data_IF_619106727703
#
_entry.id   IF_619106727703
#
_cell.length_a   1.000
_cell.length_b   1.000
_cell.length_c   1.000
_cell.angle_alpha   90.00
_cell.angle_beta   90.00
_cell.angle_gamma   90.00
#
_symmetry.space_group_name_H-M   'P 1'
#
loop_
_entity.id
_entity.type
_entity.pdbx_description
1 polymer ?
#
# COMPACT_ATOMS: atom_id res chain seq x y z
N UNK A 1 18.26 -26.96 -13.13
CA UNK A 1 17.24 -25.96 -12.51
C UNK A 1 17.06 -24.64 -13.10
N UNK A 2 16.35 -24.36 -13.92
CA UNK A 2 16.13 -23.12 -14.43
C UNK A 2 15.54 -21.92 -13.40
N UNK A 3 16.54 -21.03 -13.86
CA UNK A 3 16.32 -19.83 -12.57
C UNK A 3 14.79 -19.31 -12.65
N UNK A 4 13.84 -19.39 -12.28
CA UNK A 4 12.49 -18.65 -12.17
C UNK A 4 12.97 -17.71 -11.60
N UNK A 5 12.04 -16.40 -12.78
CA UNK A 5 12.27 -14.75 -11.97
C UNK A 5 11.32 -14.61 -10.85
N UNK A 6 11.88 -13.89 -9.76
CA UNK A 6 10.65 -13.42 -8.84
C UNK A 6 9.22 -13.28 -9.27
N UNK A 7 9.36 -12.47 -10.69
CA UNK A 7 8.41 -12.27 -11.67
C UNK A 7 7.64 -13.26 -11.69
N UNK A 8 8.17 -14.39 -12.18
CA UNK A 8 7.32 -15.72 -12.92
C UNK A 8 6.93 -16.56 -11.55
N UNK A 9 7.90 -16.43 -10.15
CA UNK A 9 7.08 -16.74 -9.25
C UNK A 9 5.71 -16.59 -8.78
N UNK A 10 5.81 -14.94 -8.56
CA UNK A 10 4.70 -14.22 -8.30
C UNK A 10 3.85 -14.19 -9.15
N UNK A 11 3.69 -14.11 -9.92
CA UNK A 11 2.94 -14.66 -11.24
C UNK A 11 2.14 -16.16 -11.39
N UNK A 12 2.87 -16.92 -11.07
CA UNK A 12 2.61 -18.14 -11.03
C UNK A 12 2.14 -18.70 -9.20
N UNK A 13 2.50 -17.98 -8.46
CA UNK A 13 1.79 -18.14 -6.76
C UNK A 13 0.71 -17.31 -6.78
N UNK A 14 0.43 -15.90 -7.24
CA UNK A 14 -0.72 -15.41 -7.16
C UNK A 14 -1.78 -16.28 -8.34
N UNK A 15 -1.30 -16.65 -9.13
CA UNK A 15 -2.77 -17.24 -10.39
C UNK A 15 -2.99 -18.17 -9.25
N UNK A 16 -2.14 -19.66 -8.93
CA UNK A 16 -2.59 -20.43 -7.84
C UNK A 16 -3.92 -20.00 -6.69
N UNK A 17 -3.88 -18.91 -6.00
CA UNK A 17 -3.83 -18.55 -4.80
C UNK A 17 -5.34 -17.94 -4.97
N UNK A 18 -5.76 -16.79 -6.45
CA UNK A 18 -6.94 -16.36 -6.78
C UNK A 18 -7.52 -17.52 -7.27
N UNK A 19 -7.28 -18.76 -8.10
CA UNK A 19 -7.83 -20.01 -7.97
C UNK A 19 -8.18 -20.85 -7.06
N UNK A 20 -7.49 -20.24 -5.45
CA UNK A 20 -7.83 -21.06 -4.42
C UNK A 20 -8.94 -20.10 -3.71
N UNK A 21 -9.22 -18.84 -4.02
CA UNK A 21 -9.79 -18.17 -3.93
C UNK A 21 -10.94 -18.06 -4.18
N UNK A 22 -11.63 -17.96 -5.55
CA UNK A 22 -12.67 -18.05 -6.14
C UNK A 22 -13.06 -19.32 -6.39
N UNK A 23 -14.64 -19.42 -5.78
CA UNK A 23 -15.40 -20.71 -6.43
C UNK A 23 -14.90 -21.39 -7.46
N UNK A 24 -14.59 -22.17 -8.23
CA UNK A 24 -14.76 -22.58 -9.55
C UNK A 24 -16.44 -22.50 -9.69
N UNK A 25 -17.00 -21.51 -10.07
CA UNK A 25 -18.17 -21.46 -10.23
C UNK A 25 -18.40 -21.82 -11.49
N UNK A 26 -19.35 -22.87 -11.77
CA UNK A 26 -19.99 -23.13 -13.06
C UNK A 26 -20.42 -22.03 -13.68
N UNK A 27 -19.95 -21.44 -14.80
CA UNK A 27 -20.78 -20.00 -16.23
C UNK A 27 -22.17 -19.98 -15.80
N UNK A 28 -22.50 -19.42 -14.52
CA UNK A 28 -23.94 -19.10 -14.31
C UNK A 28 -24.25 -18.01 -15.70
N UNK A 29 -24.65 -18.76 -16.21
CA UNK A 29 -25.34 -17.90 -17.75
C UNK A 29 -25.56 -16.36 -17.28
N UNK A 30 -24.59 -15.19 -17.62
CA UNK A 30 -25.30 -13.85 -17.59
C UNK A 30 -26.38 -13.70 -18.07
N UNK A 31 -27.21 -12.94 -16.74
CA UNK A 31 -28.53 -12.82 -17.04
C UNK A 31 -28.05 -11.97 -18.30
N UNK A 32 -29.49 -11.70 -19.90
CA UNK A 32 -29.49 -11.28 -20.84
C UNK A 32 -29.97 -9.79 -20.00
N UNK A 33 -29.10 -8.75 -20.70
CA UNK A 33 -29.14 -7.37 -20.60
C UNK A 33 -28.19 -6.63 -19.94
N UNK A 34 -26.79 -6.90 -19.86
CA UNK A 34 -25.52 -5.79 -19.04
C UNK A 34 -25.14 -5.29 -20.28
N UNK A 35 -24.73 -4.04 -19.92
CA UNK A 35 -23.81 -3.33 -20.97
C UNK A 35 -22.44 -4.08 -20.70
N UNK A 36 -21.39 -4.25 -21.66
CA UNK A 36 -19.96 -5.05 -21.49
C UNK A 36 -19.23 -3.11 -21.23
N UNK A 37 -18.50 -3.68 -20.00
CA UNK A 37 -17.73 -2.62 -19.34
C UNK A 37 -17.07 -1.90 -21.16
N UNK A 38 -16.92 -0.58 -20.56
CA UNK A 38 -16.37 0.45 -21.83
C UNK A 38 -14.70 0.69 -20.93
N UNK A 39 -13.87 1.59 -21.94
CA UNK A 39 -12.78 1.98 -21.79
C UNK A 39 -13.20 3.49 -21.28
N UNK A 40 -14.31 4.05 -20.92
CA UNK A 40 -14.57 4.61 -20.33
C UNK A 40 -15.68 4.84 -18.93
N UNK A 41 -15.45 4.90 -18.22
CA UNK A 41 -16.17 4.47 -17.01
C UNK A 41 -16.32 5.85 -15.96
N UNK A 42 -17.30 6.01 -15.24
CA UNK A 42 -17.60 6.64 -14.38
C UNK A 42 -17.04 6.26 -13.24
N UNK A 43 -16.70 7.05 -12.17
CA UNK A 43 -16.50 7.07 -11.11
C UNK A 43 -17.26 7.91 -10.23
N UNK A 44 -17.64 8.21 -8.91
CA UNK A 44 -18.44 8.89 -8.43
C UNK A 44 -17.74 10.45 -8.09
N UNK A 45 -16.05 10.70 -8.44
CA UNK A 45 -15.16 12.05 -8.87
C UNK A 45 -15.65 12.44 -9.99
N UNK A 46 -15.70 10.99 -10.80
CA UNK A 46 -15.87 11.89 -12.07
C UNK A 46 -15.71 10.52 -13.26
N UNK A 47 -15.52 10.90 -14.75
CA UNK A 47 -15.18 9.57 -15.66
C UNK A 47 -13.75 9.89 -15.73
N UNK A 48 -13.93 8.48 -16.16
CA UNK A 48 -12.19 8.22 -16.39
C UNK A 48 -11.88 7.37 -17.47
N UNK A 49 -11.23 7.41 -18.33
CA UNK A 49 -10.88 7.10 -19.47
C UNK A 49 -9.68 5.89 -19.53
N UNK A 50 -9.88 5.12 -19.39
CA UNK A 50 -8.76 3.93 -19.76
C UNK A 50 -8.63 3.43 -21.45
N UNK A 51 -7.67 2.59 -21.31
CA UNK A 51 -7.31 1.97 -22.75
C UNK A 51 -7.83 0.07 -22.48
N UNK A 52 -7.73 -0.52 -24.12
CA UNK A 52 -7.56 -2.08 -24.62
C UNK A 52 -5.87 -2.04 -24.56
N UNK A 53 -6.21 -3.25 -24.03
CA UNK A 53 -4.74 -3.63 -23.84
C UNK A 53 -5.06 -5.47 -24.18
N UNK A 54 -4.37 -6.22 -25.53
CA UNK A 54 -4.99 -7.48 -25.72
C UNK A 54 -6.24 -7.28 -25.78
N UNK A 55 -6.86 -8.53 -25.01
CA UNK A 55 -8.46 -8.89 -24.52
C UNK A 55 -8.99 -8.24 -23.23
N UNK A 56 -8.17 -7.38 -22.83
CA UNK A 56 -8.28 -6.45 -21.77
C UNK A 56 -8.59 -5.22 -21.83
N UNK A 57 -9.23 -4.25 -20.95
CA UNK A 57 -8.72 -3.08 -20.48
C UNK A 57 -8.16 -2.73 -19.12
N UNK A 58 -7.44 -1.70 -19.24
CA UNK A 58 -6.54 -1.09 -18.40
C UNK A 58 -7.08 0.33 -17.66
N UNK A 59 -7.03 0.68 -16.45
CA UNK A 59 -7.00 2.49 -15.75
C UNK A 59 -6.23 2.42 -14.90
N UNK A 60 -4.92 3.36 -15.78
CA UNK A 60 -3.75 3.24 -14.61
C UNK A 60 -3.99 4.71 -14.33
N UNK A 61 -3.59 4.52 -13.03
CA UNK A 61 -3.17 5.81 -11.84
C UNK A 61 -4.97 6.57 -11.46
N UNK A 62 -5.43 6.00 -11.44
CA UNK A 62 -6.86 6.52 -10.83
C UNK A 62 -7.11 7.00 -9.58
N UNK A 63 -7.13 8.60 -9.45
CA UNK A 63 -6.81 8.70 -8.45
C UNK A 63 -7.92 8.14 -6.94
N UNK A 64 -7.90 7.56 -6.07
CA UNK A 64 -8.37 7.39 -5.18
C UNK A 64 -8.34 8.65 -3.77
N UNK A 65 -7.26 9.39 -3.30
CA UNK A 65 -7.31 10.12 -2.77
C UNK A 65 -6.84 11.68 -3.10
N UNK A 66 -6.74 13.03 -2.86
CA UNK A 66 -5.89 14.25 -2.97
C UNK A 66 -4.54 14.14 -2.42
N UNK A 67 -3.99 14.62 -4.01
CA UNK A 67 -2.66 14.46 -3.27
C UNK A 67 -2.29 14.66 -1.64
N UNK A 68 -1.00 13.90 -1.17
CA UNK A 68 -0.84 14.06 0.25
C UNK A 68 0.58 14.78 0.19
N UNK A 69 0.52 16.41 -0.20
CA UNK A 69 1.69 16.94 -0.63
C UNK A 69 1.68 18.57 0.71
N UNK A 70 2.67 18.87 0.84
CA UNK A 70 2.70 20.18 1.72
C UNK A 70 2.08 19.59 3.26
N UNK A 71 0.75 21.00 3.92
CA UNK A 71 0.29 20.33 4.62
C UNK A 71 -0.72 19.75 4.84
N UNK A 72 -0.89 18.97 3.83
CA UNK A 72 -1.65 17.29 3.73
C UNK A 72 -0.88 16.13 3.96
N UNK A 73 0.85 16.41 3.60
CA UNK A 73 1.69 15.74 4.31
C UNK A 73 1.70 14.94 5.74
N UNK A 74 1.29 13.44 6.15
CA UNK A 74 1.24 13.44 7.41
C UNK A 74 -0.09 13.54 7.96
N UNK A 75 -1.25 13.42 6.97
CA UNK A 75 -2.40 13.63 7.40
C UNK A 75 -3.42 12.42 7.13
N UNK A 76 -4.44 12.06 7.39
CA UNK A 76 -5.38 11.52 6.74
C UNK A 76 -5.59 11.48 5.38
N UNK A 77 -5.99 10.65 4.36
CA UNK A 77 -5.92 10.88 2.78
C UNK A 77 -7.05 11.68 3.24
N UNK A 78 -7.65 12.58 1.98
CA UNK A 78 -8.77 13.52 1.87
C UNK A 78 -9.14 13.20 0.86
N UNK A 79 -10.58 13.29 0.67
CA UNK A 79 -11.11 13.04 -1.07
C UNK A 79 -10.79 14.10 -1.92
N UNK A 80 -10.57 13.07 -2.89
CA UNK A 80 -10.08 14.38 -4.19
C UNK A 80 -10.81 15.16 -4.72
N UNK A 81 -10.64 15.94 -5.57
CA UNK A 81 -11.56 17.02 -6.15
C UNK A 81 -12.18 16.41 -7.46
N UNK A 82 -13.53 16.40 -7.52
CA UNK A 82 -14.30 15.94 -8.66
C UNK A 82 -13.79 16.40 -9.81
N UNK A 83 -13.60 15.99 -11.17
CA UNK A 83 -13.90 16.38 -12.59
C UNK A 83 -14.97 16.10 -13.00
N UNK A 84 -15.56 16.89 -14.42
CA UNK A 84 -15.92 16.19 -15.66
C UNK A 84 -16.01 15.95 -15.95
N UNK A 85 -14.58 16.47 -17.04
CA UNK A 85 -13.82 15.94 -18.72
C UNK A 85 -13.26 14.60 -17.98
N UNK A 86 -13.57 13.42 -19.15
CA UNK A 86 -12.65 12.05 -18.84
C UNK A 86 -11.46 12.46 -18.40
N UNK A 87 -10.96 11.99 -17.16
CA UNK A 87 -9.60 12.03 -16.89
C UNK A 87 -9.05 10.72 -17.76
N UNK A 88 -7.72 11.66 -18.27
CA UNK A 88 -7.13 10.14 -19.35
C UNK A 88 -5.88 9.31 -17.95
N UNK A 89 -6.41 8.17 -18.27
CA UNK A 89 -5.67 6.86 -17.32
C UNK A 89 -5.53 5.50 -18.01
N UNK A 90 -4.40 6.05 -19.41
CA UNK A 90 -3.95 5.19 -20.38
C UNK A 90 -2.57 4.68 -20.30
N UNK A 91 -1.98 5.73 -19.61
CA UNK A 91 -0.64 5.44 -18.86
C UNK A 91 -0.29 5.57 -17.49
N UNK A 92 0.70 4.33 -17.01
CA UNK A 92 1.21 4.26 -15.90
C UNK A 92 1.14 5.69 -15.11
N UNK A 93 0.73 5.69 -13.61
CA UNK A 93 1.13 7.04 -13.14
C UNK A 93 2.68 6.98 -12.27
N UNK A 94 3.23 7.76 -11.66
CA UNK A 94 4.39 7.88 -11.50
C UNK A 94 4.21 6.59 -9.37
N UNK A 95 4.83 5.93 -9.43
CA UNK A 95 5.15 5.45 -7.88
C UNK A 95 4.86 6.79 -7.09
N UNK A 96 4.59 6.12 -5.67
CA UNK A 96 5.41 6.65 -4.67
C UNK A 96 6.82 7.18 -3.98
N UNK A 97 6.80 8.19 -3.84
CA UNK A 97 8.26 8.58 -3.41
C UNK A 97 8.76 8.11 -2.69
N UNK A 98 9.92 7.56 -3.11
CA UNK A 98 10.73 6.62 -2.71
C UNK A 98 12.48 6.73 -2.79
N UNK A 99 13.50 5.86 -2.12
CA UNK A 99 14.23 6.01 -2.35
C UNK A 99 14.75 4.51 -3.12
N UNK A 100 15.95 4.47 -4.16
CA UNK A 100 16.54 2.87 -4.44
C UNK A 100 17.84 3.53 -4.36
N UNK A 101 18.50 3.44 -6.41
CA UNK A 101 19.93 4.04 -6.21
C UNK A 101 19.75 5.50 -6.49
N UNK A 102 18.77 6.01 -6.42
CA UNK A 102 18.10 7.65 -6.43
C UNK A 102 16.42 7.80 -6.07
N UNK A 103 16.39 9.19 -5.74
CA UNK A 103 14.80 9.23 -5.26
C UNK A 103 14.08 8.97 -6.57
N UNK A 104 13.07 8.53 -6.24
CA UNK A 104 12.08 8.20 -7.62
C UNK A 104 10.71 8.52 -7.50
N UNK A 105 9.68 8.54 -8.02
CA UNK A 105 8.30 8.76 -7.52
C UNK A 105 8.02 9.90 -7.56
N UNK A 106 6.44 10.19 -6.90
CA UNK A 106 5.43 11.50 -6.48
C UNK A 106 5.10 11.63 -5.18
N UNK A 107 5.21 12.21 -4.10
CA UNK A 107 4.41 12.19 -3.16
C UNK A 107 2.87 12.66 -3.31
N UNK A 108 2.09 12.94 -4.82
CA UNK A 108 1.04 12.83 -5.72
C UNK A 108 0.77 11.57 -5.95
N UNK A 109 0.97 10.44 -5.35
CA UNK A 109 1.00 8.95 -5.22
C UNK A 109 -0.32 8.53 -5.03
N UNK A 110 -0.92 8.61 -4.50
CA UNK A 110 -2.62 8.01 -3.81
C UNK A 110 -3.68 7.40 -4.90
N UNK A 111 -2.77 6.82 -5.63
CA UNK A 111 -3.57 6.46 -7.17
C UNK A 111 -3.94 4.74 -7.15
N UNK A 112 -4.34 4.57 -7.98
CA UNK A 112 -4.32 2.56 -7.85
C UNK A 112 -4.86 2.81 -9.75
N UNK A 113 -4.89 1.13 -10.14
CA UNK A 113 -4.77 0.69 -11.46
C UNK A 113 -6.08 -0.33 -10.99
N UNK A 114 -6.76 -0.27 -12.30
CA UNK A 114 -7.67 -1.30 -12.33
C UNK A 114 -7.56 -2.07 -14.05
N UNK A 115 -8.18 -3.13 -13.34
CA UNK A 115 -7.89 -4.36 -14.88
C UNK A 115 -8.82 -5.11 -14.76
N UNK A 116 -9.70 -5.37 -16.47
CA UNK A 116 -10.88 -5.89 -16.47
C UNK A 116 -10.80 -6.56 -17.74
N UNK A 117 -12.36 -6.96 -17.96
CA UNK A 117 -12.26 -7.73 -19.36
C UNK A 117 -13.56 -6.69 -19.96
N UNK A 118 -13.43 -6.54 -20.83
CA UNK A 118 -15.40 -5.81 -21.35
C UNK A 118 -16.17 -6.73 -21.18
N UNK A 119 -16.73 -8.25 -20.91
CA UNK A 119 -17.69 -9.18 -20.42
C UNK A 119 -17.48 -9.26 -19.16
N UNK A 120 -16.54 -8.34 -18.40
CA UNK A 120 -17.04 -8.33 -16.71
C UNK A 120 -18.36 -8.36 -16.63
N UNK A 121 -19.06 -8.61 -15.16
CA UNK A 121 -20.13 -7.95 -14.63
C UNK A 121 -20.03 -9.23 -13.38
N UNK A 122 -20.29 -8.35 -12.35
CA UNK A 122 -20.29 -9.11 -10.82
C UNK A 122 -19.27 -9.80 -10.92
N UNK A 123 -17.98 -9.70 -11.23
CA UNK A 123 -16.50 -10.65 -11.06
C UNK A 123 -16.21 -10.38 -9.34
N UNK A 124 -15.84 -11.25 -9.04
CA UNK A 124 -14.52 -10.90 -8.06
C UNK A 124 -13.83 -9.85 -7.86
N UNK A 125 -13.42 -9.09 -6.87
CA UNK A 125 -12.51 -8.19 -6.57
C UNK A 125 -11.28 -8.92 -6.05
N UNK A 126 -10.19 -8.68 -6.22
CA UNK A 126 -8.72 -9.04 -6.40
C UNK A 126 -7.87 -7.60 -5.96
N UNK A 127 -7.99 -7.23 -5.09
CA UNK A 127 -6.66 -5.86 -4.30
C UNK A 127 -5.22 -6.47 -3.90
N UNK A 128 -4.60 -5.92 -4.45
CA UNK A 128 -2.79 -6.38 -4.25
C UNK A 128 -2.51 -5.37 -3.67
N UNK A 129 -1.63 -5.28 -2.50
CA UNK A 129 -0.94 -4.31 -1.96
C UNK A 129 0.74 -5.22 -2.21
N UNK A 130 1.52 -4.14 -3.08
CA UNK A 130 3.17 -4.78 -3.76
C UNK A 130 4.03 -4.51 -2.28
N UNK A 131 5.02 -5.37 -2.61
CA UNK A 131 6.37 -5.55 -1.50
C UNK A 131 6.75 -4.19 -1.51
N UNK A 132 8.30 -4.48 -0.55
CA UNK A 132 9.34 -3.47 -1.11
C UNK A 132 9.42 -3.23 0.50
N UNK A 133 9.18 -3.64 1.15
CA UNK A 133 9.56 -3.19 3.19
C UNK A 133 8.59 -2.02 3.58
N UNK A 134 7.53 -1.89 2.63
CA UNK A 134 7.03 -0.14 3.01
C UNK A 134 7.77 0.58 2.75
N UNK A 135 9.29 0.78 1.94
CA UNK A 135 10.51 2.03 1.58
C UNK A 135 10.05 1.90 0.09
N UNK A 136 9.61 0.77 -0.46
CA UNK A 136 9.92 1.04 -2.03
C UNK A 136 8.64 -0.01 -2.92
N UNK A 137 8.93 0.24 -3.77
CA UNK A 137 7.87 -0.73 -4.90
C UNK A 137 6.68 0.32 -5.42
N UNK A 138 5.34 -0.82 -6.42
CA UNK A 138 4.42 -0.02 -6.78
C UNK A 138 3.57 -0.82 -7.44
N UNK A 139 2.37 0.42 -7.92
CA UNK A 139 1.08 -0.51 -8.26
C UNK A 139 1.71 -1.71 -9.23
N UNK A 140 2.81 -1.09 -10.07
CA UNK A 140 2.97 -2.19 -11.76
C UNK A 140 3.79 -3.58 -10.82
N UNK A 141 4.05 -3.49 -9.69
CA UNK A 141 4.88 -5.32 -9.22
C UNK A 141 4.53 -6.05 -9.85
N UNK A 142 3.02 -6.47 -10.16
CA UNK A 142 1.95 -7.48 -10.29
C UNK A 142 1.35 -6.96 -11.29
N UNK A 143 1.36 -7.19 -12.86
CA UNK A 143 0.22 -6.70 -13.78
C UNK A 143 -1.09 -7.81 -14.25
N UNK A 144 -2.01 -6.86 -14.39
CA UNK A 144 -3.25 -7.92 -13.95
C UNK A 144 -3.70 -8.41 -14.80
N UNK A 145 -3.14 -7.92 -16.12
CA UNK A 145 -3.80 -8.67 -17.34
C UNK A 145 -3.94 -10.29 -17.31
N UNK A 146 -3.22 -11.10 -16.87
CA UNK A 146 -2.87 -12.44 -16.80
C UNK A 146 -4.06 -12.93 -16.07
N UNK A 147 -4.49 -12.03 -14.99
CA UNK A 147 -4.75 -12.66 -14.14
C UNK A 147 -6.74 -12.32 -14.46
N UNK A 148 -7.39 -11.26 -15.47
CA UNK A 148 -7.90 -10.79 -15.64
C UNK A 148 -8.60 -11.58 -16.36
N UNK A 149 -7.90 -12.46 -17.88
CA UNK A 149 -8.04 -12.46 -18.59
C UNK A 149 -8.09 -14.13 -18.44
N UNK A 150 -7.83 -14.99 -17.54
CA UNK A 150 -7.54 -16.11 -17.08
C UNK A 150 -8.66 -16.53 -15.96
N UNK A 151 -8.36 -16.15 -15.15
CA UNK A 151 -8.87 -16.17 -13.86
C UNK A 151 -10.31 -15.63 -13.32
N UNK A 152 -10.81 -14.76 -14.33
CA UNK A 152 -12.49 -14.74 -14.42
C UNK A 152 -12.32 -12.84 -13.13
N UNK A 153 -11.29 -12.41 -12.48
CA UNK A 153 -11.65 -11.45 -12.33
C UNK A 153 -11.80 -10.29 -12.20
N UNK A 154 -12.00 -9.04 -11.34
CA UNK A 154 -11.61 -7.93 -11.61
C UNK A 154 -10.46 -7.80 -10.82
N UNK A 155 -9.45 -7.11 -10.85
CA UNK A 155 -7.86 -6.76 -10.29
C UNK A 155 -7.68 -5.49 -10.41
N UNK A 156 -6.80 -5.28 -8.94
CA UNK A 156 -6.70 -3.66 -8.61
C UNK A 156 -5.92 -3.54 -7.89
N UNK A 157 -4.48 -2.56 -8.10
CA UNK A 157 -3.34 -2.48 -7.27
C UNK A 157 -3.06 -1.36 -7.24
N UNK A 158 -2.60 -0.75 -6.04
CA UNK A 158 -2.43 0.67 -5.70
C UNK A 158 -1.23 1.00 -5.21
N UNK A 159 -1.09 2.37 -5.22
CA UNK A 159 0.01 2.74 -4.33
C UNK A 159 -0.61 3.42 -3.43
N UNK A 160 0.53 3.29 -2.36
CA UNK A 160 -0.03 3.66 -0.77
C UNK A 160 1.66 4.44 -0.61
N UNK A 161 1.51 5.57 0.42
CA UNK A 161 2.94 6.33 0.88
C UNK A 161 3.25 5.05 1.65
N UNK A 162 4.65 5.31 1.18
CA UNK A 162 6.03 4.41 1.55
C UNK A 162 7.03 5.54 2.71
N UNK A 163 7.89 4.59 3.40
CA UNK A 163 9.12 4.90 3.52
C UNK A 163 8.01 6.05 5.08
N UNK A 164 9.62 7.28 5.47
CA UNK A 164 8.53 8.38 6.46
C UNK A 164 7.66 9.08 5.94
N UNK A 165 7.09 8.75 4.62
CA UNK A 165 6.03 9.41 4.47
C UNK A 165 5.01 8.79 4.54
N UNK A 166 4.86 7.05 4.57
CA UNK A 166 3.92 6.27 5.20
C UNK A 166 3.32 6.05 6.16
N UNK A 167 4.50 6.16 6.95
CA UNK A 167 5.06 5.48 8.32
C UNK A 167 5.93 6.39 8.83
N UNK A 168 5.50 7.13 10.02
CA UNK A 168 6.06 8.25 10.89
C UNK A 168 5.64 8.46 12.08
N UNK A 169 5.93 8.38 13.27
CA UNK A 169 5.09 8.07 14.83
C UNK A 169 6.19 9.24 15.57
N UNK A 170 6.40 10.66 14.94
CA UNK A 170 7.20 11.30 15.62
C UNK A 170 5.67 12.31 16.23
N UNK A 171 5.90 12.60 17.35
CA UNK A 171 4.43 13.49 18.46
C UNK A 171 4.22 14.43 17.30
N UNK A 172 4.79 15.03 17.30
CA UNK A 172 4.10 16.33 16.24
C UNK A 172 3.72 16.21 14.75
N UNK A 173 3.73 14.49 14.62
CA UNK A 173 2.34 14.14 13.36
C UNK A 173 1.45 13.75 13.80
N UNK A 174 1.92 12.84 14.96
CA UNK A 174 0.47 12.41 15.54
C UNK A 174 0.10 13.08 17.00
N UNK A 175 -1.06 13.78 16.88
CA UNK A 175 -1.59 14.80 17.88
C UNK A 175 -1.83 13.97 19.03
N UNK A 176 -2.20 14.54 20.20
CA UNK A 176 -3.07 13.71 21.04
C UNK A 176 -4.40 12.87 20.94
N UNK A 177 -5.18 13.69 20.18
CA UNK A 177 -6.72 13.56 19.87
C UNK A 177 -6.48 12.76 19.19
N UNK A 178 -5.86 11.03 19.02
CA UNK A 178 -6.32 9.67 18.23
C UNK A 178 -5.31 10.13 16.73
N UNK A 179 -4.35 10.74 16.90
CA UNK A 179 -3.36 10.89 15.68
C UNK A 179 -2.96 9.54 15.13
N UNK A 180 -2.39 8.92 14.30
CA UNK A 180 -1.35 7.68 14.08
C UNK A 180 -0.14 8.22 13.07
N UNK A 181 0.57 7.33 13.53
CA UNK A 181 1.79 7.02 12.37
C UNK A 181 1.64 6.53 11.12
N UNK A 182 0.60 5.35 11.00
CA UNK A 182 0.14 4.43 10.23
C UNK A 182 -0.53 5.06 9.13
N UNK A 183 0.31 5.79 8.43
CA UNK A 183 -0.62 6.70 7.58
C UNK A 183 -0.85 5.60 5.96
N UNK A 184 0.24 5.24 5.69
CA UNK A 184 -0.02 4.49 4.42
C UNK A 184 -0.96 3.42 4.73
N UNK A 185 -1.25 2.56 6.15
CA UNK A 185 -2.52 2.03 6.50
C UNK A 185 -3.56 2.93 6.27
N UNK A 186 -4.16 4.09 6.66
CA UNK A 186 -4.82 4.66 6.15
C UNK A 186 -5.14 5.51 4.74
N UNK A 187 -4.40 5.18 4.11
CA UNK A 187 -4.15 5.14 2.39
C UNK A 187 -4.93 3.66 1.80
N UNK A 188 -4.49 2.73 2.63
CA UNK A 188 -4.78 1.33 2.29
C UNK A 188 -6.62 1.56 2.26
N UNK A 189 -7.43 2.06 3.60
CA UNK A 189 -8.45 1.76 3.98
C UNK A 189 -9.12 2.95 3.41
N UNK A 190 -8.56 4.44 2.86
CA UNK A 190 -9.35 4.77 1.65
C UNK A 190 -9.44 4.31 -0.08
N UNK A 191 -8.09 3.53 -0.60
CA UNK A 191 -8.72 2.98 -1.23
C UNK A 191 -9.23 2.05 -1.42
N UNK A 192 -9.99 1.33 -0.47
CA UNK A 192 -10.58 -0.09 -0.10
C UNK A 192 -12.01 0.76 -0.35
N UNK A 193 -11.98 1.71 0.08
CA UNK A 193 -13.25 2.72 0.27
C UNK A 193 -13.64 2.93 -1.39
N UNK A 194 -12.97 3.23 -1.73
CA UNK A 194 -12.97 3.58 -3.25
C UNK A 194 -13.52 2.30 -4.17
N UNK A 195 -12.79 1.58 -3.86
CA UNK A 195 -12.97 0.00 -4.59
C UNK A 195 -14.65 -0.45 -4.17
N UNK A 196 -15.02 -0.46 -2.91
CA UNK A 196 -16.42 -0.51 -2.52
C UNK A 196 -17.43 -0.20 -3.45
N UNK A 197 -17.11 2.08 -3.92
CA UNK A 197 -17.73 2.57 -4.25
C UNK A 197 -18.29 2.97 -5.78
N UNK A 198 -16.86 1.92 -6.64
CA UNK A 198 -16.89 2.49 -7.59
C UNK A 198 -16.28 1.31 -8.75
N UNK A 199 -16.21 0.24 -7.94
CA UNK A 199 -15.61 -1.34 -8.71
C UNK A 199 -16.76 -1.75 -9.79
N UNK A 200 -18.02 -1.77 -9.72
CA UNK A 200 -18.61 -2.03 -10.09
C UNK A 200 -19.08 -1.35 -11.67
N UNK A 201 -18.83 -0.24 -12.00
CA UNK A 201 -18.76 0.49 -12.79
C UNK A 201 -17.24 0.09 -13.92
N UNK A 202 -16.67 -1.25 -13.27
CA UNK A 202 -15.60 -1.66 -14.28
C UNK A 202 -15.90 -3.56 -14.18
N UNK A 203 -17.00 -3.70 -13.58
CA UNK A 203 -17.32 -5.09 -13.74
C UNK A 203 -17.24 -5.67 -12.75
N UNK A 204 -16.53 -5.16 -11.76
CA UNK A 204 -16.41 -5.84 -10.45
C UNK A 204 -17.55 -6.26 -9.50
N UNK A 205 -17.51 -7.03 -7.99
CA UNK A 205 -18.55 -6.98 -7.28
C UNK A 205 -17.78 -6.53 -5.88
N UNK A 206 -18.57 -5.38 -5.26
CA UNK A 206 -18.15 -4.93 -4.04
C UNK A 206 -18.18 -5.54 -2.63
N UNK A 207 -19.09 -6.48 -2.88
CA UNK A 207 -19.46 -7.47 -1.93
C UNK A 207 -18.90 -8.82 -2.05
N UNK A 208 -17.62 -9.01 -3.07
CA UNK A 208 -16.97 -9.83 -2.88
C UNK A 208 -15.30 -9.23 -3.33
N UNK A 209 -14.74 -8.87 -2.64
CA UNK A 209 -13.55 -8.05 -2.13
C UNK A 209 -12.34 -9.05 -1.73
N UNK A 210 -11.12 -9.57 -2.41
CA UNK A 210 -10.03 -9.82 -1.61
C UNK A 210 -9.17 -9.44 -1.58
N UNK A 211 -8.70 -8.52 -0.29
CA UNK A 211 -7.54 -7.98 0.00
C UNK A 211 -6.56 -9.06 -0.54
N UNK A 212 -5.22 -8.93 -0.93
CA UNK A 212 -4.17 -9.47 -1.15
C UNK A 212 -2.60 -8.86 -0.82
N UNK A 213 -1.89 -9.71 -0.72
CA UNK A 213 -0.57 -8.72 -0.50
C UNK A 213 0.82 -9.25 -0.67
N UNK A 214 2.39 -9.26 -1.30
CA UNK A 214 3.27 -10.17 -1.20
C UNK A 214 4.43 -9.01 -0.30
N UNK A 215 5.11 -9.92 0.34
CA UNK A 215 6.16 -9.57 1.40
C UNK A 215 5.61 -8.40 2.44
N UNK A 216 5.95 -7.04 2.53
CA UNK A 216 5.28 -6.14 3.14
C UNK A 216 4.00 -5.38 2.40
N UNK A 217 2.98 -5.68 1.49
CA UNK A 217 2.10 -6.01 1.15
C UNK A 217 1.38 -7.33 1.66
N UNK A 218 1.71 -8.30 2.18
CA UNK A 218 1.53 -9.35 2.97
C UNK A 218 1.26 -9.09 4.67
N UNK A 219 2.67 -8.44 5.19
CA UNK A 219 2.46 -7.62 6.04
C UNK A 219 1.24 -7.00 6.82
N UNK A 220 0.69 -6.18 5.57
CA UNK A 220 0.30 -5.07 5.57
C UNK A 220 -1.68 -5.96 5.54
N UNK A 221 -1.79 -6.95 4.78
CA UNK A 221 -2.70 -7.32 4.47
C UNK A 221 -3.07 -8.04 6.18
N UNK A 222 -1.64 -8.39 6.84
CA UNK A 222 -1.89 -9.12 7.95
C UNK A 222 -2.37 -7.85 9.17
N UNK A 223 -2.00 -6.69 9.34
CA UNK A 223 -2.20 -5.43 10.28
C UNK A 223 -3.61 -5.44 9.67
N UNK A 224 -4.31 -5.24 8.64
CA UNK A 224 -5.49 -5.20 8.08
C UNK A 224 -6.60 -6.03 8.92
N UNK A 225 -6.48 -7.09 9.09
CA UNK A 225 -7.08 -8.23 9.35
C UNK A 225 -6.86 -8.02 10.92
N UNK A 226 -6.07 -7.28 12.07
CA UNK A 226 -5.89 -7.06 13.45
C UNK A 226 -7.02 -5.75 13.35
N UNK A 227 -6.79 -5.05 12.49
CA UNK A 227 -7.18 -3.26 12.55
C UNK A 227 -8.55 -3.12 12.60
N UNK A 228 -9.64 -2.63 13.75
CA UNK A 228 -10.85 -2.43 13.55
C UNK A 228 -11.28 -1.38 12.74
N UNK A 229 -10.56 -0.49 12.06
CA UNK A 229 -10.43 0.54 10.94
C UNK A 229 -11.20 -0.57 9.50
N UNK A 230 -10.68 -1.86 9.07
CA UNK A 230 -10.63 -2.49 8.40
C UNK A 230 -12.20 -3.06 8.61
N UNK A 231 -12.49 -3.21 9.48
CA UNK A 231 -14.40 -4.29 9.40
C UNK A 231 -14.81 -3.75 8.35
N UNK A 232 -15.29 -5.02 7.76
CA UNK A 232 -16.48 -5.41 6.70
C UNK A 232 -15.45 -4.81 5.47
N UNK A 233 -14.43 -4.17 5.21
CA UNK A 233 -14.23 -3.36 4.10
C UNK A 233 -13.33 -4.36 2.98
N UNK A 234 -13.28 -5.94 3.59
CA UNK A 234 -12.86 -6.89 2.31
C UNK A 234 -13.46 -8.35 2.71
N UNK A 235 -13.50 -9.21 2.40
CA UNK A 235 -14.28 -10.12 2.52
C UNK A 235 -13.13 -11.57 2.51
N UNK A 236 -12.55 -11.47 1.98
CA UNK A 236 -11.33 -12.35 1.68
C UNK A 236 -10.10 -11.76 2.17
N UNK A 237 -9.02 -12.46 2.41
CA UNK A 237 -7.35 -12.32 2.11
C UNK A 237 -6.98 -13.52 2.20
N UNK A 238 -5.52 -12.67 1.51
CA UNK A 238 -4.67 -13.77 0.69
C UNK A 238 -3.00 -12.90 1.09
N UNK A 239 -2.07 -13.74 1.88
CA UNK A 239 -1.07 -13.03 2.60
C UNK A 239 0.28 -13.81 1.60
N UNK A 240 0.92 -13.18 0.97
CA UNK A 240 2.01 -14.27 0.21
C UNK A 240 3.30 -13.74 1.31
N UNK A 241 3.89 -14.68 2.10
CA UNK A 241 5.49 -13.95 2.60
C UNK A 241 5.34 -13.10 3.30
N UNK A 242 3.87 -12.52 4.10
CA UNK A 242 3.94 -11.72 5.16
C UNK A 242 4.32 -11.97 6.44
N UNK A 243 5.00 -10.79 7.22
CA UNK A 243 5.16 -10.66 8.74
C UNK A 243 4.09 -10.73 9.55
N UNK A 244 4.23 -10.95 10.76
CA UNK A 244 3.46 -10.11 11.86
C UNK A 244 3.73 -9.43 12.52
N UNK A 245 4.59 -8.87 12.31
CA UNK A 245 5.59 -7.85 13.62
C UNK A 245 4.78 -6.60 13.21
N UNK A 246 4.73 -5.44 14.85
CA UNK A 246 4.57 -4.33 14.81
C UNK A 246 5.67 -3.80 15.46
N UNK A 247 5.77 -2.19 14.95
CA UNK A 247 6.68 -1.67 16.12
C UNK A 247 5.86 -1.17 17.06
N UNK A 248 6.85 -1.03 18.47
CA UNK A 248 6.31 0.14 19.35
C UNK A 248 6.57 1.54 18.60
N UNK A 249 5.91 2.63 19.29
CA UNK A 249 5.39 3.74 18.59
C UNK A 249 6.19 4.61 19.06
N UNK A 250 6.78 4.79 20.20
CA UNK A 250 7.78 5.34 21.12
C UNK A 250 9.27 4.95 20.71
N UNK A 251 9.01 3.22 20.88
CA UNK A 251 10.81 2.94 20.17
C UNK A 251 11.08 3.63 18.51
N UNK A 252 10.06 3.59 17.49
CA UNK A 252 9.96 4.20 16.50
C UNK A 252 10.47 5.48 16.46
N UNK A 253 9.71 6.54 17.24
CA UNK A 253 9.91 7.79 17.11
C UNK A 253 11.17 8.30 17.86
N UNK A 254 12.07 7.90 18.34
CA UNK A 254 12.98 7.90 19.09
C UNK A 254 13.82 7.65 18.11
N UNK A 255 14.18 6.37 17.23
CA UNK A 255 14.81 6.08 16.09
C UNK A 255 14.82 6.66 14.91
N UNK A 256 13.54 7.39 14.58
CA UNK A 256 13.41 8.39 13.30
C UNK A 256 13.92 10.02 14.19
N UNK A 257 13.59 10.55 14.92
CA UNK A 257 14.25 11.09 15.63
C UNK A 257 16.08 11.41 15.55
N UNK A 258 15.76 10.39 15.65
CA UNK A 258 17.89 9.95 15.43
C UNK A 258 18.35 10.20 14.15
N UNK A 259 17.23 9.83 13.09
CA UNK A 259 17.43 9.82 11.84
C UNK A 259 17.55 11.06 11.11
N UNK A 260 16.63 12.21 11.83
CA UNK A 260 16.19 13.34 11.07
C UNK A 260 17.11 14.46 11.93
N UNK A 261 17.75 14.12 13.07
CA UNK A 261 18.71 15.39 13.99
C UNK A 261 19.61 16.25 13.47
N UNK A 262 20.28 15.38 12.86
CA UNK A 262 21.35 15.61 11.41
C UNK A 262 20.39 17.29 10.69
N UNK A 263 19.55 16.09 9.90
CA UNK A 263 18.62 17.12 9.28
C UNK A 263 17.99 19.08 9.75
N UNK A 264 17.73 18.59 10.98
CA UNK A 264 17.20 19.72 11.80
C UNK A 264 18.28 20.47 12.08
N UNK A 265 19.73 19.75 12.29
CA UNK A 265 20.41 20.88 12.38
C UNK A 265 21.10 21.38 11.38
N UNK A 266 21.00 20.29 10.02
CA UNK A 266 21.69 21.31 8.82
C UNK A 266 20.58 22.59 8.68
N UNK A 267 18.97 22.14 8.87
CA UNK A 267 18.35 23.63 9.03
C UNK A 267 18.35 24.77 9.71
N UNK A 268 19.23 24.50 10.62
CA UNK A 268 19.58 25.64 11.92
C UNK A 268 18.15 25.14 12.76
N UNK A 269 17.27 24.80 12.83
CA UNK A 269 16.28 24.37 13.50
C UNK A 269 16.79 24.40 15.26
N UNK A 270 17.47 23.34 15.12
CA UNK A 270 18.13 22.86 17.03
C UNK A 270 19.69 23.73 16.46
N UNK A 271 20.41 23.90 17.31
CA UNK A 271 21.73 23.62 18.02
C UNK A 271 22.50 22.74 17.89
N UNK A 272 22.21 21.51 17.75
CA UNK A 272 22.74 20.46 17.84
C UNK A 272 22.40 19.22 17.84
N UNK A 273 22.25 17.65 17.27
CA UNK A 273 21.55 16.87 17.19
C UNK A 273 21.14 16.21 18.25
N UNK A 274 21.66 16.63 19.81
CA UNK A 274 21.25 16.34 20.97
C UNK A 274 19.77 16.79 21.26
N UNK A 275 19.92 18.64 21.05
CA UNK A 275 19.02 19.10 20.75
C UNK A 275 17.70 18.93 20.38
N UNK A 276 17.91 18.81 18.76
CA UNK A 276 17.09 18.73 17.64
C UNK A 276 16.73 16.74 17.76
N UNK A 277 17.75 16.05 18.22
CA UNK A 277 16.62 14.51 19.04
C UNK A 277 15.66 14.71 20.12
N UNK A 278 16.22 15.68 20.73
CA UNK A 278 14.83 15.68 21.91
C UNK A 278 13.51 16.74 21.72
N UNK A 279 13.87 18.00 20.78
CA UNK A 279 12.97 18.44 20.42
C UNK A 279 12.18 17.72 19.38
N UNK A 280 12.48 16.82 18.32
CA UNK A 280 11.65 15.94 17.54
C UNK A 280 10.63 15.10 18.30
N UNK A 281 10.88 15.06 19.63
CA UNK A 281 10.84 13.98 20.55
C UNK A 281 9.16 14.77 20.99
N UNK A 282 9.30 16.36 20.84
CA UNK A 282 7.91 16.91 21.44
C UNK A 282 6.79 17.06 20.36
N UNK A 283 5.44 17.32 20.69
CA UNK A 283 4.18 17.20 19.80
C UNK A 283 4.29 18.99 19.55
N UNK A 284 5.47 19.64 19.26
CA UNK A 284 5.82 20.97 18.78
C UNK A 284 5.36 21.28 17.40
N UNK A 285 4.43 21.78 17.18
CA UNK A 285 3.74 22.46 15.36
C UNK A 285 4.81 23.21 14.64
N UNK A 286 5.73 23.85 15.27
CA UNK A 286 7.07 24.07 14.50
C UNK A 286 7.77 22.66 13.71
N UNK A 287 7.84 22.07 14.76
CA UNK A 287 8.62 20.67 13.99
C UNK A 287 7.62 20.40 12.76
N UNK A 288 6.46 20.05 13.32
CA UNK A 288 5.52 20.17 11.85
C UNK A 288 6.00 20.24 11.14
N UNK A 289 5.27 22.06 10.85
CA UNK A 289 5.63 22.97 10.02
C UNK A 289 6.43 22.83 9.17
N UNK A 290 7.90 22.67 10.05
CA UNK A 290 9.30 22.39 9.29
C UNK A 290 9.18 21.18 8.30
N UNK A 291 9.40 20.29 9.26
CA UNK A 291 8.78 18.90 8.40
C UNK A 291 8.17 19.17 6.74
N UNK A 292 7.35 19.48 7.20
CA UNK A 292 6.00 19.42 6.05
C UNK A 292 6.86 20.73 4.94
N UNK A 293 8.10 21.52 4.76
CA UNK A 293 8.43 22.33 4.08
C UNK A 293 9.88 21.87 3.78
N UNK A 294 10.50 20.05 4.19
CA UNK A 294 11.66 19.66 3.74
C UNK A 294 11.50 19.36 2.62
N UNK A 295 12.37 19.10 1.43
CA UNK A 295 12.07 18.93 0.08
C UNK A 295 12.05 17.44 0.28
N UNK A 296 11.51 16.43 -0.13
CA UNK A 296 11.07 15.32 0.00
C UNK A 296 12.26 14.18 -0.07
N UNK A 297 12.88 14.59 -0.68
CA UNK A 297 14.24 13.72 -1.45
C UNK A 297 15.29 13.72 -0.14
N UNK A 298 15.25 14.75 0.82
CA UNK A 298 15.83 15.21 2.09
C UNK A 298 15.41 14.43 3.14
N UNK A 299 14.16 13.95 3.43
CA UNK A 299 13.41 12.76 4.24
C UNK A 299 13.78 11.68 3.65
N UNK A 300 13.26 11.51 2.57
CA UNK A 300 13.21 9.78 2.66
C UNK A 300 14.86 8.90 2.18
N UNK A 301 15.82 9.75 2.47
CA UNK A 301 16.91 9.59 2.19
C UNK A 301 17.31 8.99 3.60
N UNK A 302 16.84 9.46 4.88
CA UNK A 302 17.47 9.76 6.41
C UNK A 302 17.06 8.15 7.11
N UNK A 303 16.46 7.35 6.60
CA UNK A 303 16.40 5.72 7.02
C UNK A 303 17.03 4.71 6.17
N UNK A 304 17.52 3.76 6.66
CA UNK A 304 18.20 3.02 5.62
C UNK A 304 16.97 1.92 5.24
N UNK A 305 17.70 1.33 4.22
CA UNK A 305 16.70 0.27 3.63
C UNK A 305 16.50 -0.93 4.47
N UNK A 306 15.64 -1.40 5.14
CA UNK A 306 15.22 -2.81 5.54
C UNK A 306 15.68 -4.27 4.18
N UNK A 307 16.32 -4.98 5.02
CA UNK A 307 16.40 -5.86 4.36
C UNK A 307 16.30 -7.55 5.38
N UNK A 308 17.37 -8.12 5.83
CA UNK A 308 16.73 -9.19 6.89
C UNK A 308 16.39 -8.81 8.33
N UNK A 309 17.20 -7.44 8.29
CA UNK A 309 16.92 -6.83 9.58
C UNK A 309 15.69 -5.70 9.61
N UNK A 310 14.50 -6.11 9.36
CA UNK A 310 13.52 -5.33 9.42
C UNK A 310 12.76 -4.32 10.82
N UNK A 311 13.78 -4.34 11.72
CA UNK A 311 13.34 -3.64 12.53
C UNK A 311 14.87 -1.97 12.40
N UNK A 312 15.26 -1.81 11.34
CA UNK A 312 16.34 -0.99 10.90
C UNK A 312 15.13 0.35 10.23
N UNK A 313 14.24 0.13 9.85
CA UNK A 313 12.70 0.63 9.17
C UNK A 313 12.10 0.25 10.37
N UNK A 314 11.21 0.83 11.33
CA UNK A 314 10.23 0.70 12.00
C UNK A 314 8.86 1.21 11.17
N UNK A 315 7.93 0.48 11.24
CA UNK A 315 6.54 0.51 10.57
C UNK A 315 5.25 -0.42 11.11
N UNK A 316 4.07 -0.09 10.81
CA UNK A 316 3.12 -0.67 11.49
C UNK A 316 3.08 -0.58 12.91
N UNK A 317 2.59 0.34 13.58
CA UNK A 317 2.86 1.08 14.73
C UNK A 317 1.61 0.38 15.30
N UNK A 318 1.75 0.07 17.06
CA UNK A 318 0.88 -0.99 17.67
C UNK A 318 0.73 0.36 18.55
N UNK A 319 -0.71 0.86 18.06
CA UNK A 319 -0.74 2.51 18.38
C UNK A 319 -2.52 3.18 19.62
N UNK A 320 -2.81 1.58 19.35
CA UNK A 320 -4.02 1.37 19.23
C UNK A 320 -5.64 2.50 18.86
N UNK A 321 -4.83 3.44 17.89
CA UNK A 321 -5.37 4.10 17.07
C UNK A 321 -5.93 3.27 15.61
N UNK A 322 -4.89 2.72 14.94
CA UNK A 322 -4.85 2.13 13.93
C UNK A 322 -4.83 0.52 13.91
N UNK A 323 -3.68 0.06 14.71
CA UNK A 323 -3.36 -0.94 15.22
C UNK A 323 -3.63 -1.49 17.05
N UNK A 324 -3.89 -2.46 17.29
CA UNK A 324 -3.99 -2.28 18.59
C UNK A 324 -2.68 -2.79 19.12
N UNK A 325 -2.09 -2.30 20.54
CA UNK A 325 -1.08 -2.54 21.12
C UNK A 325 -0.83 -4.12 21.34
N UNK A 326 -1.72 -4.65 21.57
CA UNK A 326 -1.36 -6.14 21.77
C UNK A 326 -1.18 -7.08 21.02
N UNK A 327 -1.33 -6.36 19.48
CA UNK A 327 -1.21 -7.03 18.27
C UNK A 327 -1.82 -8.30 17.41
N UNK A 328 -0.95 -8.95 16.95
CA UNK A 328 -2.18 -10.04 16.95
C UNK A 328 -2.26 -11.33 18.53
N UNK A 329 -1.91 -10.84 19.54
CA UNK A 329 -2.19 -11.58 20.76
C UNK A 329 -3.81 -10.57 21.64
N UNK A 330 -4.27 -9.69 20.46
CA UNK A 330 -5.57 -9.40 20.86
C UNK A 330 -6.44 -10.32 20.59
N UNK A 331 -6.22 -11.61 19.86
CA UNK A 331 -7.20 -12.53 19.26
C UNK A 331 -8.38 -12.13 18.43
N UNK A 332 -8.25 -10.93 17.88
CA UNK A 332 -9.36 -10.07 17.43
C UNK A 332 -9.07 -10.18 15.80
N UNK A 333 -9.02 -11.05 15.24
CA UNK A 333 -8.85 -11.03 13.41
C UNK A 333 -10.19 -10.86 12.74
N UNK A 334 -9.95 -9.96 11.59
CA UNK A 334 -11.27 -10.22 11.27
C UNK A 334 -11.88 -11.58 10.84
N UNK A 335 -13.07 -12.18 10.88
CA UNK A 335 -13.31 -13.21 10.17
C UNK A 335 -13.87 -13.43 9.03
N UNK A 336 -12.65 -13.53 8.51
CA UNK A 336 -12.46 -13.80 6.73
C UNK A 336 -11.72 -14.97 6.65
N UNK A 337 -12.30 -15.85 5.09
CA UNK A 337 -11.27 -16.47 4.95
C UNK A 337 -10.42 -16.08 4.78
N UNK A 338 -9.15 -17.01 5.20
CA UNK A 338 -7.57 -16.35 4.72
C UNK A 338 -6.97 -17.54 4.20
N UNK A 339 -6.09 -17.35 3.17
CA UNK A 339 -5.00 -18.32 2.92
C UNK A 339 -3.60 -17.11 2.73
N UNK A 340 -3.02 -17.77 3.76
CA UNK A 340 -1.12 -17.76 3.95
C UNK A 340 -0.15 -18.84 3.43
N UNK A 341 0.62 -18.06 2.57
CA UNK A 341 1.65 -18.74 1.99
C UNK A 341 3.21 -18.32 2.68
N UNK A 342 4.02 -19.22 2.27
CA UNK A 342 5.47 -18.34 2.53
C UNK A 342 6.05 -19.69 2.12
N UNK A 343 7.26 -19.24 1.66
CA UNK A 343 8.38 -20.14 0.84
C UNK A 343 9.72 -20.74 2.07
N UNK A 344 9.88 -22.14 1.18
CA UNK A 344 10.32 -23.03 2.09
C UNK A 344 11.63 -22.19 2.49
N UNK A 345 12.48 -21.02 1.55
CA UNK A 345 13.66 -20.46 1.85
C UNK A 345 13.38 -19.01 2.43
N UNK A 346 12.36 -18.67 2.73
CA UNK A 346 12.24 -17.42 2.92
C UNK A 346 13.54 -16.34 3.34
N UNK A 347 13.85 -15.33 2.86
CA UNK A 347 14.96 -14.19 3.30
C UNK A 347 16.21 -14.92 2.36
N UNK A 348 16.52 -16.50 2.21
CA UNK A 348 17.51 -16.50 1.32
C UNK A 348 18.55 -15.96 0.82
N UNK A 349 17.74 -15.11 -0.09
CA UNK A 349 18.29 -14.76 -1.06
C UNK A 349 18.81 -13.39 -0.44
N UNK A 350 17.82 -12.39 0.76
CA UNK A 350 18.53 -11.54 1.02
C UNK A 350 20.14 -11.88 2.09
N UNK A 351 20.47 -13.11 2.69
CA UNK A 351 21.51 -13.50 2.91
C UNK A 351 22.72 -13.35 2.27
N UNK A 352 22.69 -13.34 1.47
CA UNK A 352 23.70 -13.77 0.17
C UNK A 352 24.06 -11.96 0.28
N UNK A 353 23.34 -11.02 0.49
CA UNK A 353 23.90 -9.85 0.32
C UNK A 353 24.21 -8.77 1.50
N UNK A 354 23.82 -9.46 2.85
CA UNK A 354 24.16 -8.94 4.49
C UNK A 354 25.61 -9.41 4.86
N UNK A 355 26.66 -8.88 5.21
CA UNK A 355 27.34 -8.98 5.09
C UNK A 355 28.00 -9.61 6.80
N UNK A 356 26.79 -10.08 7.04
CA UNK A 356 27.35 -10.62 8.39
C UNK A 356 27.11 -12.53 7.92
N UNK A 357 26.43 -12.70 6.84
CA UNK A 357 26.32 -14.05 5.77
C UNK A 357 27.16 -14.19 4.80
N UNK A 358 27.35 -13.16 4.19
CA UNK A 358 28.20 -12.63 2.89
C UNK A 358 29.91 -12.84 3.39
N UNK A 359 30.51 -12.28 4.28
CA UNK A 359 31.76 -12.05 4.73
C UNK A 359 32.62 -13.26 4.62
N UNK A 360 32.70 -13.81 3.14
CA UNK A 360 33.77 -14.85 2.56
C UNK A 360 33.36 -15.25 1.57
#
# INVERSE_FOLDING_TARGET
MENISRRTFLKSGAAAAAAAAFPLSAEAAAPAGTAAVSALCPTQYGPVQGKAQGSHLVWYGIPYAAAPVGDARWRAPQEPTGWTNPLDCTAPAPAAYQVSSAPIGTEDCLRLDVYSVPSAHSRPVLVYLHGGNNQTGDSLELPGGDLVENDGCVFVSLNYRLGLFGFNSLPALCPEDGGTGNFALLDIAKALDWVRENISAFGGDPANITLSGFSAGGRNVMACLTSPLFAGRFQKAISFSGGITFSDPDAAARQIAAALAPLAVEDGRFADENAAFAGLLTPDAAVREWLCSVEPSRIASRMPHAALRMSVFPHLYADDVVLPKAGFAAGTLHQVPLLLLTGSTEFSAFALYDGWFASE
#
